data_IF_265949599068
#
_entry.id   IF_265949599068
#
_cell.length_a   1.000
_cell.length_b   1.000
_cell.length_c   1.000
_cell.angle_alpha   90.00
_cell.angle_beta   90.00
_cell.angle_gamma   90.00
#
_symmetry.space_group_name_H-M   'P 1'
#
loop_
_entity.id
_entity.type
_entity.pdbx_description
1 polymer ?
#
# COMPACT_ATOMS: atom_id res chain seq x y z
N UNK A 1 -17.83 34.06 -33.01
CA UNK A 1 -16.02 33.52 -33.39
C UNK A 1 -14.87 34.02 -32.40
N UNK A 2 -14.66 32.77 -31.80
CA UNK A 2 -13.46 33.54 -30.73
C UNK A 2 -12.19 33.63 -31.69
N UNK A 3 -11.76 34.96 -30.98
CA UNK A 3 -10.11 35.09 -31.51
C UNK A 3 -9.47 34.40 -31.28
N UNK A 4 -8.16 33.86 -32.08
CA UNK A 4 -7.12 32.91 -32.02
C UNK A 4 -6.45 33.28 -30.49
N UNK A 5 -6.28 34.48 -29.90
CA UNK A 5 -5.63 34.81 -28.84
C UNK A 5 -6.59 34.15 -27.67
N UNK A 6 -8.34 34.17 -27.57
CA UNK A 6 -8.97 33.65 -26.83
C UNK A 6 -8.80 32.11 -26.83
N UNK A 7 -9.06 31.38 -28.11
CA UNK A 7 -8.37 29.91 -28.00
C UNK A 7 -7.10 29.43 -27.60
N UNK A 8 -6.18 30.49 -27.35
CA UNK A 8 -4.86 29.90 -27.09
C UNK A 8 -4.86 30.28 -25.14
N UNK A 9 -5.34 31.15 -25.10
CA UNK A 9 -5.49 31.45 -23.83
C UNK A 9 -6.97 30.06 -23.15
N UNK A 10 -7.89 29.67 -23.89
CA UNK A 10 -8.43 28.83 -23.01
C UNK A 10 -7.87 27.38 -23.23
N UNK A 11 -6.81 27.13 -24.70
CA UNK A 11 -6.30 25.67 -24.48
C UNK A 11 -4.79 26.00 -23.43
N UNK A 12 -4.57 27.08 -23.06
CA UNK A 12 -3.06 26.93 -21.64
C UNK A 12 -4.02 26.70 -20.65
N UNK A 13 -5.18 27.42 -20.04
CA UNK A 13 -6.24 27.03 -18.82
C UNK A 13 -6.70 25.47 -18.89
N UNK A 14 -6.44 24.60 -20.20
CA UNK A 14 -7.16 23.48 -19.98
C UNK A 14 -5.87 23.00 -19.84
N UNK A 15 -4.85 22.86 -20.53
CA UNK A 15 -3.07 22.46 -20.04
C UNK A 15 -3.11 22.53 -18.45
N UNK A 16 -2.89 23.59 -17.96
CA UNK A 16 -2.47 23.70 -16.14
C UNK A 16 -3.65 23.32 -15.05
N UNK A 17 -4.87 23.01 -15.78
CA UNK A 17 -5.67 22.45 -15.01
C UNK A 17 -5.60 20.64 -15.27
N UNK A 18 -4.94 20.22 -16.16
CA UNK A 18 -4.81 18.75 -16.74
C UNK A 18 -3.33 18.35 -15.70
N UNK A 19 -2.39 19.32 -15.40
CA UNK A 19 -1.32 19.41 -14.64
C UNK A 19 -1.81 19.43 -13.43
N UNK A 20 -2.05 19.84 -12.84
CA UNK A 20 -2.89 19.99 -11.27
C UNK A 20 -3.64 18.58 -11.57
N UNK A 21 -4.52 17.92 -11.93
CA UNK A 21 -4.75 16.40 -11.54
C UNK A 21 -4.54 15.41 -11.35
N UNK A 22 -2.78 15.43 -12.22
CA UNK A 22 -1.92 14.52 -12.06
C UNK A 22 -0.86 14.63 -10.62
N UNK A 23 -0.79 15.27 -10.48
CA UNK A 23 0.16 15.54 -9.24
C UNK A 23 -0.53 14.80 -8.36
N UNK A 24 -1.93 14.13 -8.07
CA UNK A 24 -2.11 13.23 -6.96
C UNK A 24 -2.90 11.92 -7.10
N UNK A 25 -1.79 11.85 -8.51
CA UNK A 25 -1.92 10.06 -8.46
C UNK A 25 -0.71 9.30 -8.30
N UNK A 26 0.17 9.50 -7.30
CA UNK A 26 1.19 9.00 -6.98
C UNK A 26 0.75 7.53 -6.73
N UNK A 27 0.43 6.86 -7.42
CA UNK A 27 -0.19 5.50 -7.01
C UNK A 27 0.72 4.39 -6.12
N UNK A 28 0.00 3.74 -5.29
CA UNK A 28 1.52 2.71 -4.36
C UNK A 28 1.14 1.71 -5.04
N UNK A 29 2.58 1.84 -5.59
CA UNK A 29 3.14 0.27 -6.56
C UNK A 29 3.86 -0.51 -5.80
N UNK A 30 3.77 -2.36 -5.56
CA UNK A 30 4.71 -2.70 -5.34
C UNK A 30 6.34 -2.60 -5.39
N UNK A 31 6.54 -2.84 -4.40
CA UNK A 31 8.51 -2.14 -4.44
C UNK A 31 9.18 -3.40 -4.56
N UNK A 32 8.34 -4.68 -4.90
CA UNK A 32 9.22 -6.03 -5.00
C UNK A 32 8.62 -7.45 -4.82
N UNK A 33 9.50 -8.27 -4.42
CA UNK A 33 9.20 -9.42 -4.73
C UNK A 33 9.78 -10.44 -3.67
N UNK A 34 9.08 -10.81 -2.42
CA UNK A 34 9.98 -11.90 -1.76
C UNK A 34 9.73 -13.23 -2.10
N UNK A 35 10.50 -14.35 -2.13
CA UNK A 35 10.57 -15.73 -2.24
C UNK A 35 10.27 -16.48 -1.14
N UNK A 36 8.39 -16.94 -0.52
CA UNK A 36 8.99 -17.82 0.37
C UNK A 36 9.36 -18.98 0.77
N UNK A 37 9.99 -19.43 1.96
CA UNK A 37 10.65 -20.24 2.52
C UNK A 37 9.57 -21.37 3.63
N UNK A 38 9.91 -22.23 3.83
CA UNK A 38 9.35 -22.76 4.68
C UNK A 38 9.66 -22.19 5.89
N UNK A 39 8.79 -22.12 7.26
CA UNK A 39 9.60 -21.67 8.67
C UNK A 39 9.86 -23.25 9.24
N UNK A 40 10.81 -22.28 10.40
CA UNK A 40 11.25 -23.52 10.81
C UNK A 40 9.97 -24.55 11.45
N UNK A 41 10.17 -25.83 12.47
CA UNK A 41 9.04 -26.12 12.90
C UNK A 41 8.39 -25.16 13.79
N UNK A 42 9.32 -24.67 15.28
CA UNK A 42 8.89 -23.70 16.16
C UNK A 42 8.66 -22.47 16.00
N UNK A 43 8.67 -22.31 14.56
CA UNK A 43 8.83 -20.43 14.67
C UNK A 43 7.15 -19.65 14.12
N UNK A 44 5.91 -20.83 13.69
CA UNK A 44 5.01 -20.17 13.14
C UNK A 44 3.79 -21.09 14.44
N UNK A 45 3.35 -20.34 14.40
CA UNK A 45 1.82 -20.74 15.47
C UNK A 45 0.62 -20.31 14.09
N UNK A 46 -0.77 -20.69 14.62
CA UNK A 46 -1.53 -20.68 13.44
C UNK A 46 -2.73 -19.80 13.71
N UNK A 47 -2.25 -19.58 15.04
CA UNK A 47 -3.56 -18.60 15.59
C UNK A 47 -3.82 -17.59 14.58
N UNK A 48 -4.93 -16.46 15.02
CA UNK A 48 -5.55 -15.80 14.05
C UNK A 48 -5.25 -15.47 13.04
N UNK A 49 -5.37 -16.36 11.80
CA UNK A 49 -5.32 -16.78 10.37
C UNK A 49 -3.95 -16.26 10.53
N UNK A 50 -2.88 -16.42 10.90
CA UNK A 50 -1.34 -16.43 10.92
C UNK A 50 -1.12 -17.61 9.41
N UNK A 51 -1.43 -17.18 8.27
CA UNK A 51 -0.58 -18.15 6.95
C UNK A 51 0.60 -18.17 7.03
N UNK A 52 0.95 -19.13 6.75
CA UNK A 52 2.80 -19.51 6.78
C UNK A 52 2.81 -19.37 5.33
N UNK A 53 3.97 -18.78 4.92
CA UNK A 53 4.96 -18.78 3.81
C UNK A 53 4.84 -20.00 3.00
N UNK A 54 4.40 -20.34 1.73
CA UNK A 54 4.71 -21.58 1.03
C UNK A 54 5.43 -21.40 0.54
N UNK A 55 6.34 -22.70 0.29
CA UNK A 55 7.86 -22.83 -0.11
C UNK A 55 7.34 -22.61 -1.78
N UNK A 56 8.79 -21.57 -2.11
CA UNK A 56 8.17 -21.29 -3.62
C UNK A 56 7.73 -20.16 -4.15
N UNK A 57 6.44 -19.75 -3.31
CA UNK A 57 5.50 -19.00 -3.40
C UNK A 57 6.27 -17.48 -3.45
N UNK A 58 5.69 -16.62 -4.63
CA UNK A 58 6.39 -15.56 -4.44
C UNK A 58 5.75 -14.38 -3.70
N UNK A 59 5.83 -13.17 -2.86
CA UNK A 59 5.07 -12.84 -2.19
C UNK A 59 5.79 -10.96 -2.24
N UNK A 60 4.04 -10.56 -2.65
CA UNK A 60 4.34 -8.65 -3.20
C UNK A 60 4.90 -7.78 -1.80
N UNK A 61 6.14 -7.29 -1.71
CA UNK A 61 6.57 -5.96 -0.72
C UNK A 61 6.16 -4.81 -0.93
N UNK A 62 5.43 -4.16 -0.24
CA UNK A 62 5.29 -2.56 -0.42
C UNK A 62 5.94 -1.99 0.56
N UNK A 63 6.34 -0.70 0.40
CA UNK A 63 7.16 0.58 0.97
C UNK A 63 6.68 1.50 1.39
N UNK A 64 5.01 1.57 0.19
CA UNK A 64 3.97 2.86 0.61
C UNK A 64 2.59 2.29 1.12
N UNK A 65 1.94 2.90 1.44
CA UNK A 65 0.27 2.36 1.46
C UNK A 65 -0.76 3.48 0.37
N UNK A 66 -1.94 2.98 0.30
CA UNK A 66 -3.12 3.88 -0.09
C UNK A 66 -3.13 5.36 0.43
N UNK A 67 -2.87 6.22 -0.36
CA UNK A 67 -3.63 7.66 0.33
C UNK A 67 -4.53 7.69 1.36
N UNK A 68 -3.67 8.57 2.26
CA UNK A 68 -4.75 8.70 3.70
C UNK A 68 -5.72 9.65 3.18
N UNK A 69 -7.02 9.62 3.63
CA UNK A 69 -7.84 10.82 3.62
C UNK A 69 -9.01 10.58 5.20
N UNK A 70 -9.72 11.63 5.27
CA UNK A 70 -10.82 11.44 6.80
C UNK A 70 -11.48 10.15 6.71
N UNK A 71 -11.30 9.52 5.29
CA UNK A 71 -12.60 7.84 5.58
C UNK A 71 -11.88 7.03 4.83
N UNK A 72 -10.46 7.02 4.84
CA UNK A 72 -9.16 6.16 4.65
C UNK A 72 -9.89 4.40 4.95
N UNK A 73 -10.17 4.23 3.69
CA UNK A 73 -10.48 2.42 3.50
C UNK A 73 -9.17 1.65 4.42
N UNK A 74 -9.84 0.56 4.72
CA UNK A 74 -8.56 0.09 5.34
C UNK A 74 -9.56 -1.64 5.14
N UNK A 75 -8.47 -2.96 5.99
CA UNK A 75 -8.91 -4.33 6.21
C UNK A 75 -8.46 -4.44 7.62
N UNK A 76 -9.15 -4.45 8.55
CA UNK A 76 -9.20 -5.16 10.13
C UNK A 76 -8.47 -6.00 10.11
N UNK A 77 -7.04 -6.23 10.94
CA UNK A 77 -7.02 -7.63 11.02
C UNK A 77 -6.89 -8.06 12.59
N UNK A 78 -7.06 -8.98 12.90
CA UNK A 78 -6.96 -9.54 14.93
C UNK A 78 -5.27 -9.98 14.58
N UNK A 79 -4.88 -9.55 16.05
CA UNK A 79 -3.60 -9.92 16.21
C UNK A 79 -3.57 -9.50 17.93
N UNK A 80 -2.89 -10.51 18.61
CA UNK A 80 -2.43 -10.91 19.84
C UNK A 80 -0.92 -10.34 19.99
N UNK A 81 -1.08 -9.08 21.42
CA UNK A 81 0.08 -8.53 21.39
C UNK A 81 0.58 -8.62 23.29
N UNK A 82 -0.12 -10.04 23.85
CA UNK A 82 0.50 -9.84 25.02
C UNK A 82 1.47 -10.97 24.86
N UNK A 83 2.45 -10.91 26.00
CA UNK A 83 3.09 -12.00 26.21
C UNK A 83 3.22 -13.73 26.11
N UNK A 84 3.79 -13.93 25.13
CA UNK A 84 3.51 -15.55 24.09
C UNK A 84 2.41 -15.17 23.22
N UNK A 85 1.55 -14.11 22.87
CA UNK A 85 0.50 -14.36 21.85
C UNK A 85 1.55 -14.07 20.59
N UNK A 86 0.95 -13.86 19.65
CA UNK A 86 1.87 -13.55 17.97
C UNK A 86 2.98 -12.92 17.74
N UNK A 87 2.81 -11.96 18.75
CA UNK A 87 4.45 -11.39 18.66
C UNK A 87 5.41 -12.03 19.34
N UNK A 88 6.36 -12.15 18.75
CA UNK A 88 7.66 -12.74 18.80
C UNK A 88 8.52 -11.94 19.76
N UNK A 89 8.30 -10.38 19.52
CA UNK A 89 9.38 -9.25 19.93
C UNK A 89 8.07 -8.19 20.88
N UNK A 90 8.94 -7.58 21.92
CA UNK A 90 7.81 -6.60 22.48
C UNK A 90 7.83 -5.57 21.99
N UNK A 91 6.47 -4.86 21.60
CA UNK A 91 6.14 -3.47 21.06
C UNK A 91 7.45 -2.62 22.25
N UNK A 92 8.35 -2.24 20.97
CA UNK A 92 9.13 -0.94 21.50
C UNK A 92 8.39 0.21 21.33
N UNK A 93 7.98 1.17 22.60
CA UNK A 93 7.00 2.15 23.13
C UNK A 93 8.64 3.05 23.34
#
# INVERSE_FOLDING_TARGET
MMSLRKLAIFALLIILTAQALEGRLQSCNPSGKIRGKKPPPVQCNQENDSNRCKQGKLYTTYKCSPPVSGSTKAVLTINSFQKGGDRRRPIRV
#
